data_IF_545323188224
#
_entry.id   IF_545323188224
#
_cell.length_a   1.000
_cell.length_b   1.000
_cell.length_c   1.000
_cell.angle_alpha   90.00
_cell.angle_beta   90.00
_cell.angle_gamma   90.00
#
_symmetry.space_group_name_H-M   'P 1'
#
loop_
_entity.id
_entity.type
_entity.pdbx_description
1 polymer ?
#
# COMPACT_ATOMS: atom_id res chain seq x y z
N UNK A 1 -18.90 -2.90 -7.42
CA UNK A 1 -19.69 -3.66 -7.00
C UNK A 1 -20.34 -3.89 -8.56
N UNK A 2 -21.33 -3.27 -8.82
CA UNK A 2 -22.70 -3.24 -9.87
C UNK A 2 -21.98 -4.05 -11.37
N UNK A 3 -20.43 -3.84 -11.65
CA UNK A 3 -19.61 -4.48 -12.41
C UNK A 3 -19.88 -5.59 -12.74
N UNK A 4 -19.69 -6.46 -10.98
CA UNK A 4 -19.56 -7.49 -11.26
C UNK A 4 -20.61 -8.22 -10.10
N UNK A 5 -21.60 -7.01 -10.52
CA UNK A 5 -22.84 -7.93 -9.55
C UNK A 5 -23.80 -7.21 -10.61
N UNK A 6 -24.34 -8.06 -11.49
CA UNK A 6 -25.84 -7.79 -12.09
C UNK A 6 -26.88 -7.94 -11.83
N UNK A 7 -27.88 -7.47 -11.55
CA UNK A 7 -28.99 -7.59 -10.97
C UNK A 7 -29.38 -6.81 -10.02
N UNK A 8 -28.29 -6.55 -8.77
CA UNK A 8 -28.42 -6.08 -7.21
C UNK A 8 -28.72 -4.67 -7.70
N UNK A 9 -29.57 -4.58 -6.30
CA UNK A 9 -30.09 -3.29 -5.97
C UNK A 9 -29.33 -2.17 -5.64
N UNK A 10 -29.85 -0.61 -5.07
CA UNK A 10 -28.86 0.35 -4.53
C UNK A 10 -28.66 -0.08 -3.04
N UNK A 11 -29.78 -0.74 -2.77
CA UNK A 11 -30.12 -0.82 -1.17
C UNK A 11 -29.08 -2.04 -0.88
N UNK A 12 -28.74 -2.94 -2.13
CA UNK A 12 -27.83 -3.87 -1.90
C UNK A 12 -26.55 -2.96 -1.80
N UNK A 13 -25.83 -2.05 -2.78
CA UNK A 13 -25.16 -1.78 -2.81
C UNK A 13 -24.33 -0.27 -1.26
N UNK A 14 -25.52 -0.38 -0.61
CA UNK A 14 -25.65 0.83 0.25
C UNK A 14 -25.01 -0.50 1.37
N UNK A 15 -25.53 -1.65 1.93
CA UNK A 15 -25.12 -2.76 2.77
C UNK A 15 -23.89 -3.04 2.73
N UNK A 16 -23.59 -3.15 1.15
CA UNK A 16 -21.83 -3.57 0.78
C UNK A 16 -20.91 -2.85 1.22
N UNK A 17 -21.31 -1.47 0.80
CA UNK A 17 -20.95 -0.11 1.23
C UNK A 17 -20.06 -0.31 2.95
N UNK A 18 -21.64 -0.27 3.62
CA UNK A 18 -21.33 -0.24 5.14
C UNK A 18 -20.46 -1.28 5.42
N UNK A 19 -20.73 -2.65 5.02
CA UNK A 19 -19.60 -3.64 5.74
C UNK A 19 -18.28 -3.68 4.97
N UNK A 20 -18.40 -3.31 3.97
CA UNK A 20 -16.84 -2.81 3.72
C UNK A 20 -16.20 -1.85 4.90
N UNK A 21 -17.07 -0.45 4.78
CA UNK A 21 -16.64 0.04 5.77
C UNK A 21 -15.84 0.01 7.04
N UNK A 22 -17.01 -1.13 7.61
CA UNK A 22 -16.69 -1.71 9.01
C UNK A 22 -15.05 -3.20 8.70
N UNK A 23 -15.18 -3.69 7.69
CA UNK A 23 -14.07 -4.39 7.40
C UNK A 23 -12.75 -3.44 7.12
N UNK A 24 -12.91 -2.22 7.22
CA UNK A 24 -11.84 -1.58 6.77
C UNK A 24 -10.99 -0.89 8.21
N UNK A 25 -11.79 -1.14 9.00
CA UNK A 25 -11.55 -0.73 10.43
C UNK A 25 -10.59 -2.54 11.38
N UNK A 26 -10.54 -3.25 10.72
CA UNK A 26 -9.47 -4.13 11.19
C UNK A 26 -8.40 -3.80 11.53
N UNK A 27 -7.32 -3.86 12.07
CA UNK A 27 -5.95 -3.26 12.10
C UNK A 27 -5.11 -4.65 11.25
N UNK A 28 -5.93 -5.21 10.56
CA UNK A 28 -5.19 -6.90 10.36
C UNK A 28 -5.55 -6.40 8.65
N UNK A 29 -6.41 -5.45 8.03
CA UNK A 29 -6.96 -5.17 6.89
C UNK A 29 -5.57 -4.16 6.33
N UNK A 30 -5.42 -4.94 4.95
CA UNK A 30 -4.50 -4.35 4.04
C UNK A 30 -4.98 -3.92 2.71
N UNK A 31 -4.72 -2.40 2.14
CA UNK A 31 -4.94 -2.03 1.42
C UNK A 31 -4.48 -2.30 0.20
N UNK A 32 -5.10 -3.09 -0.54
CA UNK A 32 -4.15 -2.77 -2.00
C UNK A 32 -4.00 -2.04 -2.72
N UNK A 33 -3.04 -1.31 -2.68
CA UNK A 33 -2.11 -0.47 -3.60
C UNK A 33 -1.97 -0.72 -5.14
N UNK A 34 -2.92 -0.14 -6.08
CA UNK A 34 -2.56 -0.54 -7.58
C UNK A 34 -0.76 -0.22 -7.63
N UNK A 35 -0.48 -0.87 -8.80
CA UNK A 35 0.37 -1.20 -9.38
C UNK A 35 1.16 0.37 -10.05
N UNK A 36 0.26 1.26 -11.02
CA UNK A 36 0.56 2.77 -11.01
C UNK A 36 1.17 3.61 -9.86
N UNK A 37 0.77 3.39 -8.33
CA UNK A 37 1.45 3.96 -6.97
C UNK A 37 2.35 3.76 -6.55
N UNK A 38 3.45 3.74 -7.59
CA UNK A 38 4.22 3.09 -7.64
C UNK A 38 5.32 3.89 -5.69
N UNK A 39 5.83 5.36 -5.69
CA UNK A 39 6.05 6.31 -4.44
C UNK A 39 4.74 5.95 -3.20
N UNK A 40 4.19 5.17 -3.35
CA UNK A 40 2.88 4.81 -2.60
C UNK A 40 3.42 3.54 -1.67
N UNK A 41 3.69 2.42 -2.69
CA UNK A 41 4.31 1.11 -2.58
C UNK A 41 5.24 0.97 -1.93
N UNK A 42 6.62 1.85 -2.07
CA UNK A 42 7.50 1.78 -1.94
C UNK A 42 7.55 2.30 -0.62
N UNK A 43 6.88 3.54 -0.42
CA UNK A 43 7.05 4.05 1.33
C UNK A 43 6.32 3.30 2.35
N UNK A 44 5.44 2.06 2.09
CA UNK A 44 4.74 1.19 2.88
C UNK A 44 5.61 0.72 2.55
N UNK A 45 6.68 -0.17 1.81
CA UNK A 45 7.24 -1.23 2.00
C UNK A 45 8.46 -0.75 2.74
N UNK A 46 8.96 0.35 2.83
CA UNK A 46 10.01 0.62 3.79
C UNK A 46 9.72 0.89 5.15
N UNK A 47 8.76 1.27 5.50
CA UNK A 47 8.27 1.21 7.10
C UNK A 47 7.64 0.22 6.99
N UNK A 48 7.48 -0.79 6.45
CA UNK A 48 7.52 -2.45 6.84
C UNK A 48 8.59 -3.14 7.16
N UNK A 49 9.63 -2.75 6.98
CA UNK A 49 11.38 -2.88 6.95
C UNK A 49 11.36 -2.92 8.56
N UNK A 50 11.78 -3.84 9.27
CA UNK A 50 12.26 -3.58 11.17
C UNK A 50 13.69 -2.88 10.82
N UNK A 51 14.07 -2.91 9.92
CA UNK A 51 15.59 -2.27 9.85
C UNK A 51 15.29 -0.90 9.70
N UNK A 52 14.08 0.07 8.91
CA UNK A 52 13.92 1.26 9.12
C UNK A 52 12.92 1.85 10.42
N UNK A 53 13.08 1.10 11.20
CA UNK A 53 12.19 1.95 12.62
C UNK A 53 12.80 2.64 12.97
N UNK A 54 11.90 3.39 13.32
CA UNK A 54 12.69 5.42 13.92
C UNK A 54 12.90 5.65 12.53
N UNK A 55 13.26 5.51 11.66
CA UNK A 55 13.26 6.23 10.00
C UNK A 55 12.38 7.17 10.14
N UNK A 56 12.63 8.67 9.24
CA UNK A 56 11.33 9.37 9.19
C UNK A 56 10.94 9.37 7.91
N UNK A 57 9.92 9.93 7.56
CA UNK A 57 9.03 10.52 6.17
C UNK A 57 10.21 11.12 5.38
N UNK A 58 11.52 11.76 5.83
CA UNK A 58 12.75 12.48 4.96
C UNK A 58 13.77 11.26 4.60
N UNK A 59 13.48 10.33 5.02
CA UNK A 59 14.60 9.15 4.47
C UNK A 59 14.18 8.37 4.39
N UNK A 60 12.78 8.16 4.09
CA UNK A 60 12.12 7.28 3.07
C UNK A 60 12.02 8.26 1.42
N UNK A 61 11.77 9.12 1.36
CA UNK A 61 12.07 10.18 0.91
C UNK A 61 12.95 10.23 0.11
N UNK A 62 13.83 10.22 0.15
CA UNK A 62 15.25 9.87 -0.35
C UNK A 62 15.42 8.72 -1.06
N UNK A 63 15.42 8.15 0.26
CA UNK A 63 15.65 6.53 -0.43
C UNK A 63 14.74 6.21 -1.52
N UNK A 64 13.61 6.76 -1.61
CA UNK A 64 12.88 6.94 -2.83
C UNK A 64 13.54 7.56 -4.35
N UNK A 65 14.05 8.92 -3.79
CA UNK A 65 14.93 9.29 -4.75
C UNK A 65 16.28 8.73 -5.54
N UNK A 66 16.14 7.91 -4.44
CA UNK A 66 17.96 7.31 -4.98
C UNK A 66 17.36 6.05 -5.75
N UNK A 67 16.14 5.44 -5.47
CA UNK A 67 15.99 4.12 -6.62
C UNK A 67 15.19 4.72 -7.34
N UNK A 68 14.47 5.52 -7.83
CA UNK A 68 13.81 5.94 -8.94
C UNK A 68 14.46 6.26 -9.85
N UNK A 69 15.84 7.04 -9.57
CA UNK A 69 17.05 7.33 -10.77
C UNK A 69 17.62 6.68 -11.60
N UNK A 70 17.94 5.00 -10.37
CA UNK A 70 18.03 4.08 -11.24
C UNK A 70 17.07 3.52 -12.28
N UNK A 71 17.98 2.96 -13.29
CA UNK A 71 17.32 1.99 -14.32
C UNK A 71 17.04 0.53 -13.83
N UNK A 72 15.25 0.34 -13.82
CA UNK A 72 14.81 -1.07 -13.38
C UNK A 72 13.70 -0.75 -12.28
N UNK A 73 12.88 -1.90 -11.44
CA UNK A 73 12.31 -1.81 -10.75
C UNK A 73 12.15 -1.00 -9.58
N UNK A 74 11.33 0.47 -9.25
CA UNK A 74 11.56 1.13 -8.37
C UNK A 74 10.68 0.83 -7.01
N UNK A 75 10.40 -0.64 -6.80
CA UNK A 75 10.14 -1.24 -5.58
C UNK A 75 11.19 -1.76 -4.44
N UNK A 76 10.58 -0.83 -3.20
CA UNK A 76 11.48 -0.95 -2.01
C UNK A 76 12.63 -2.74 -1.82
N UNK A 77 13.54 -2.23 -1.93
CA UNK A 77 14.43 -3.70 -1.63
C UNK A 77 15.22 -3.52 0.29
N UNK A 78 14.83 -4.58 0.95
CA UNK A 78 15.03 -4.98 2.21
C UNK A 78 16.61 -5.03 1.81
N UNK A 79 17.36 -4.05 3.12
CA UNK A 79 18.81 -3.86 3.46
C UNK A 79 19.28 -5.24 3.89
N UNK A 80 20.12 -5.71 3.40
CA UNK A 80 20.32 -7.10 4.48
C UNK A 80 21.66 -6.70 5.40
N UNK A 81 21.23 -7.00 6.78
CA UNK A 81 22.22 -7.69 7.43
C UNK A 81 23.41 -7.84 7.29
N UNK A 82 24.26 -7.58 6.86
CA UNK A 82 25.65 -7.95 6.97
C UNK A 82 26.25 -8.34 8.37
N UNK A 83 26.30 -9.48 8.61
CA UNK A 83 26.73 -9.82 10.25
C UNK A 83 28.38 -9.82 10.19
#
# INVERSE_FOLDING_TARGET
FFKENVGKTYEDAIAFWYEENERKKDPTYKTTISSQFEYNRFTRDFFKDPNNKGKSKADAIAAWNEIKAKPGSNAYVPQKVEN
#
